data_IF_994401219257
#
_entry.id   IF_994401219257
#
_cell.length_a   1.000
_cell.length_b   1.000
_cell.length_c   1.000
_cell.angle_alpha   90.00
_cell.angle_beta   90.00
_cell.angle_gamma   90.00
#
_symmetry.space_group_name_H-M   'P 1'
#
loop_
_entity.id
_entity.type
_entity.pdbx_description
1 polymer ?
#
# COMPACT_ATOMS: atom_id res chain seq x y z
N UNK A 1 8.53 22.13 0.94
CA UNK A 1 7.60 21.06 0.28
C UNK A 1 8.58 20.79 -1.15
N UNK A 2 10.27 20.07 -0.31
CA UNK A 2 11.12 20.17 -1.35
C UNK A 2 11.58 18.60 -1.32
N UNK A 3 11.68 18.08 0.23
CA UNK A 3 12.16 16.57 0.25
C UNK A 3 11.46 15.64 -0.17
N UNK A 4 9.80 15.66 -0.20
CA UNK A 4 8.89 14.57 -0.91
C UNK A 4 9.37 14.28 -2.37
N UNK A 5 9.78 15.47 -3.06
CA UNK A 5 9.62 15.47 -4.25
C UNK A 5 10.92 14.93 -4.59
N UNK A 6 11.74 15.30 -4.14
CA UNK A 6 13.53 15.44 -4.29
C UNK A 6 13.64 13.50 -4.23
N UNK A 7 13.41 13.21 -2.84
CA UNK A 7 13.56 11.25 -2.53
C UNK A 7 12.97 10.76 -3.67
N UNK A 8 11.59 10.79 -4.01
CA UNK A 8 10.66 10.36 -5.15
C UNK A 8 11.49 10.08 -6.47
N UNK A 9 12.74 10.39 -6.29
CA UNK A 9 13.47 10.97 -7.66
C UNK A 9 15.42 10.27 -7.47
N UNK A 10 14.95 9.45 -6.08
CA UNK A 10 16.59 8.62 -5.94
C UNK A 10 16.22 7.35 -6.53
N UNK A 11 17.75 6.91 -7.26
CA UNK A 11 17.91 5.96 -8.22
C UNK A 11 18.01 4.65 -6.82
N UNK A 12 17.54 3.97 -7.20
CA UNK A 12 17.92 2.55 -5.57
C UNK A 12 18.56 1.56 -6.52
N UNK A 13 19.25 0.72 -6.10
CA UNK A 13 20.07 -0.32 -6.61
C UNK A 13 19.26 -1.49 -6.17
N UNK A 14 19.41 -2.55 -6.81
CA UNK A 14 18.30 -4.05 -6.60
C UNK A 14 18.98 -4.41 -5.12
N UNK A 15 19.84 -3.96 -5.06
CA UNK A 15 20.28 -4.66 -3.32
C UNK A 15 19.39 -4.16 -2.08
N UNK A 16 19.72 -2.19 -2.66
CA UNK A 16 18.85 -1.59 -1.59
C UNK A 16 17.28 -1.92 -1.83
N UNK A 17 16.58 -2.21 -2.94
CA UNK A 17 15.38 -2.32 -2.92
C UNK A 17 15.27 -3.45 -1.94
N UNK A 18 16.14 -4.37 -1.95
CA UNK A 18 15.88 -5.86 -1.46
C UNK A 18 16.18 -5.63 0.46
N UNK A 19 17.24 -4.63 0.27
CA UNK A 19 17.67 -4.66 1.72
C UNK A 19 16.07 -3.89 2.79
N UNK A 20 15.55 -2.85 1.67
CA UNK A 20 13.98 -1.82 2.20
C UNK A 20 12.87 -3.36 2.35
N UNK A 21 13.01 -4.13 1.41
CA UNK A 21 12.06 -5.22 1.43
C UNK A 21 12.22 -6.28 2.97
N UNK A 22 13.35 -6.30 2.82
CA UNK A 22 13.67 -7.10 4.65
C UNK A 22 13.17 -6.43 5.57
N UNK A 23 13.93 -5.17 5.76
CA UNK A 23 13.61 -4.02 6.79
C UNK A 23 11.84 -3.89 6.44
N UNK A 24 11.08 -3.90 5.64
CA UNK A 24 9.58 -3.51 6.15
C UNK A 24 9.17 -5.11 7.01
N UNK A 25 9.98 -6.20 5.73
CA UNK A 25 9.25 -7.21 6.43
C UNK A 25 9.49 -7.53 7.90
N UNK A 26 10.29 -7.33 8.57
CA UNK A 26 10.76 -7.33 9.84
C UNK A 26 9.56 -6.77 11.22
N UNK A 27 8.94 -5.56 10.19
CA UNK A 27 7.76 -5.29 11.22
C UNK A 27 6.62 -6.75 10.92
N UNK A 28 6.64 -7.35 9.75
CA UNK A 28 5.63 -8.13 10.10
C UNK A 28 6.09 -9.65 11.14
N UNK A 29 7.40 -9.56 10.66
CA UNK A 29 8.33 -10.81 11.47
C UNK A 29 7.97 -10.76 13.20
N UNK A 30 8.09 -9.09 13.75
CA UNK A 30 7.82 -9.35 15.08
C UNK A 30 6.44 -9.55 15.61
N UNK A 31 5.68 -9.06 14.66
CA UNK A 31 4.21 -9.22 15.16
C UNK A 31 3.90 -10.60 14.98
N UNK A 32 4.71 -11.49 14.11
CA UNK A 32 4.30 -13.17 14.07
C UNK A 32 5.18 -14.10 15.11
N UNK A 33 5.93 -13.05 15.80
CA UNK A 33 6.94 -13.54 17.14
C UNK A 33 8.31 -14.55 16.25
N UNK A 34 8.56 -14.05 15.02
CA UNK A 34 10.08 -14.05 14.65
C UNK A 34 10.98 -12.90 15.11
N UNK A 35 12.34 -13.30 14.76
CA UNK A 35 13.29 -12.11 14.87
C UNK A 35 13.30 -11.18 14.35
N UNK A 36 13.26 -10.04 14.19
CA UNK A 36 13.22 -8.29 13.98
C UNK A 36 15.08 -8.55 12.82
N UNK A 37 15.01 -8.71 12.14
CA UNK A 37 16.43 -8.33 11.18
C UNK A 37 17.39 -7.24 11.09
N UNK A 38 16.63 -6.41 11.86
CA UNK A 38 17.20 -5.24 12.71
C UNK A 38 17.55 -5.18 14.19
N UNK A 39 17.20 -6.14 14.46
CA UNK A 39 17.70 -6.71 15.88
C UNK A 39 16.66 -5.92 16.77
N UNK A 40 17.02 -5.63 18.40
CA UNK A 40 16.20 -5.44 19.41
C UNK A 40 16.01 -3.92 19.02
N UNK A 41 15.16 -2.91 19.34
CA UNK A 41 15.54 -1.32 19.47
C UNK A 41 14.97 -1.21 18.33
N UNK A 42 15.00 -1.89 17.32
CA UNK A 42 14.59 -1.74 15.78
C UNK A 42 13.53 -0.52 15.50
N UNK A 43 13.70 0.43 14.47
CA UNK A 43 12.78 1.83 14.52
C UNK A 43 11.42 0.90 14.23
N UNK A 44 10.39 1.64 14.79
CA UNK A 44 8.80 1.33 13.93
C UNK A 44 8.28 1.67 12.63
N UNK A 45 8.95 2.96 12.04
CA UNK A 45 9.07 4.07 10.94
C UNK A 45 9.68 3.17 10.03
N UNK A 46 8.68 2.86 8.85
CA UNK A 46 8.89 2.44 7.58
C UNK A 46 9.95 2.69 7.10
N UNK A 47 10.45 4.37 6.79
CA UNK A 47 11.15 5.10 6.08
C UNK A 47 12.93 4.93 7.20
N UNK A 48 12.82 5.05 8.19
CA UNK A 48 13.46 5.08 9.45
C UNK A 48 14.29 3.86 9.47
N UNK A 49 13.22 2.82 9.48
CA UNK A 49 13.77 1.30 9.24
C UNK A 49 15.24 0.84 7.72
N UNK A 50 13.79 1.74 6.96
CA UNK A 50 15.04 1.10 5.63
C UNK A 50 16.26 2.07 5.67
N UNK A 51 16.45 3.26 5.96
CA UNK A 51 17.27 4.05 5.54
C UNK A 51 18.30 3.11 7.18
N UNK A 52 17.84 2.43 8.23
CA UNK A 52 18.80 2.21 9.56
C UNK A 52 19.01 0.73 8.58
N UNK A 53 19.12 0.02 7.62
CA UNK A 53 19.31 -1.29 7.30
C UNK A 53 20.47 -0.68 6.16
N UNK A 54 20.58 -0.11 5.63
CA UNK A 54 21.13 0.86 4.38
C UNK A 54 22.23 1.55 5.44
N UNK A 55 22.09 1.62 6.29
CA UNK A 55 23.24 2.65 7.19
C UNK A 55 24.02 1.29 7.58
N UNK A 56 23.44 0.11 8.04
CA UNK A 56 24.31 -1.20 8.48
C UNK A 56 25.00 -1.69 7.84
N UNK A 57 24.30 -2.30 6.31
CA UNK A 57 24.55 -2.43 4.92
C UNK A 57 26.05 -1.55 4.48
N UNK A 58 26.04 -0.60 4.15
CA UNK A 58 27.05 0.74 4.02
C UNK A 58 27.98 0.65 5.32
N UNK A 59 28.40 0.15 6.45
CA UNK A 59 29.04 0.11 7.70
C UNK A 59 29.68 -1.65 7.88
N UNK A 60 29.37 -2.53 7.23
CA UNK A 60 29.10 -3.55 7.71
C UNK A 60 30.23 -3.64 5.92
N UNK A 61 30.07 -2.91 5.14
CA UNK A 61 30.89 -3.01 3.59
C UNK A 61 32.27 -3.12 3.62
N UNK A 62 32.51 -2.21 4.69
CA UNK A 62 33.89 -1.66 5.33
C UNK A 62 34.86 -1.14 4.09
N UNK A 63 35.31 0.10 3.57
CA UNK A 63 36.34 0.58 3.30
C UNK A 63 37.06 0.39 2.07
N UNK A 64 37.11 -0.99 1.49
CA UNK A 64 37.56 -1.86 0.59
C UNK A 64 37.32 -1.81 -0.47
N UNK A 65 37.59 -2.29 -1.86
CA UNK A 65 37.14 -1.86 -2.89
C UNK A 65 35.78 -2.22 -3.17
N UNK A 66 34.85 -1.03 -3.96
CA UNK A 66 33.51 -1.23 -4.01
C UNK A 66 33.11 -2.66 -4.36
N UNK A 67 32.07 -3.05 -3.64
CA UNK A 67 31.56 -4.71 -3.64
C UNK A 67 31.10 -4.34 -5.25
N UNK A 68 31.52 -5.77 -5.69
CA UNK A 68 30.35 -5.66 -7.01
C UNK A 68 29.08 -5.57 -6.92
N UNK A 69 28.46 -4.81 -7.64
CA UNK A 69 26.99 -4.89 -7.36
C UNK A 69 26.41 -6.11 -7.48
N UNK A 70 26.64 -6.78 -8.60
CA UNK A 70 25.76 -8.49 -8.52
C UNK A 70 25.99 -9.08 -6.85
N UNK A 71 27.16 -9.13 -6.62
CA UNK A 71 27.68 -9.82 -4.93
C UNK A 71 26.88 -9.01 -4.16
N UNK A 72 26.44 -7.49 -4.03
CA UNK A 72 25.63 -6.94 -3.04
C UNK A 72 24.12 -7.69 -3.52
N UNK A 73 23.86 -7.43 -4.38
CA UNK A 73 22.15 -8.11 -4.70
C UNK A 73 21.95 -9.13 -4.43
N UNK A 74 23.06 -10.38 -4.82
CA UNK A 74 23.02 -11.71 -4.22
C UNK A 74 23.08 -11.81 -2.69
N UNK A 75 23.65 -11.21 -2.17
CA UNK A 75 23.55 -11.37 -1.16
C UNK A 75 22.20 -10.13 0.17
N UNK A 76 21.57 -9.62 -0.49
CA UNK A 76 20.41 -9.12 -0.06
C UNK A 76 19.38 -9.96 -0.35
N UNK A 77 19.30 -10.24 -1.64
CA UNK A 77 18.64 -11.24 -1.94
C UNK A 77 18.71 -12.81 -1.03
N UNK A 78 19.71 -13.00 -1.00
CA UNK A 78 19.57 -14.43 -0.40
C UNK A 78 18.93 -14.28 1.44
N UNK A 79 18.72 -13.00 1.98
CA UNK A 79 18.81 -12.24 3.37
C UNK A 79 16.97 -12.36 3.26
N UNK A 80 16.65 -12.00 2.07
CA UNK A 80 15.42 -11.67 1.65
C UNK A 80 14.64 -12.93 1.50
N UNK A 81 15.21 -14.13 0.61
CA UNK A 81 14.62 -14.78 0.65
C UNK A 81 14.65 -16.16 1.89
N UNK A 82 15.53 -15.86 2.25
CA UNK A 82 15.47 -16.68 4.33
C UNK A 82 14.50 -16.31 4.71
N UNK A 83 14.29 -14.64 4.93
CA UNK A 83 13.29 -14.26 5.61
C UNK A 83 11.91 -14.73 5.24
N UNK A 84 11.57 -14.49 3.91
CA UNK A 84 10.46 -14.83 3.08
C UNK A 84 9.48 -16.03 3.68
N UNK A 85 11.11 -17.11 3.37
CA UNK A 85 10.69 -18.35 3.73
C UNK A 85 10.43 -18.55 4.98
N UNK A 86 10.78 -17.82 6.35
CA UNK A 86 10.07 -18.30 7.73
C UNK A 86 9.19 -17.42 7.80
N UNK A 87 8.91 -16.41 7.37
CA UNK A 87 7.13 -15.43 7.38
C UNK A 87 6.01 -16.78 6.35
N UNK A 88 6.18 -17.06 5.31
CA UNK A 88 5.59 -18.19 4.91
C UNK A 88 5.25 -19.25 5.73
N UNK A 89 6.51 -19.84 6.36
CA UNK A 89 6.40 -21.29 7.47
C UNK A 89 5.05 -20.47 8.38
N UNK A 90 5.65 -19.83 9.05
CA UNK A 90 5.03 -19.18 10.76
C UNK A 90 3.46 -18.58 9.65
N UNK A 91 3.05 -18.46 8.91
CA UNK A 91 1.41 -18.30 8.72
C UNK A 91 1.12 -19.44 8.36
N UNK A 92 1.74 -20.60 7.31
CA UNK A 92 1.22 -21.90 7.52
C UNK A 92 1.31 -22.17 8.28
N UNK A 93 1.82 -22.66 9.56
CA UNK A 93 1.56 -23.33 10.65
C UNK A 93 0.61 -22.56 11.61
N UNK A 94 0.45 -21.12 11.67
CA UNK A 94 -0.25 -20.28 11.93
C UNK A 94 -1.76 -20.17 11.89
N UNK A 95 -1.98 -20.91 10.54
CA UNK A 95 -2.95 -21.15 10.28
C UNK A 95 -4.03 -20.63 9.81
N UNK A 96 -5.21 -20.51 9.81
CA UNK A 96 -6.94 -19.58 10.57
C UNK A 96 -7.27 -19.20 8.78
N UNK A 97 -8.77 -18.78 8.95
CA UNK A 97 -9.57 -18.04 8.55
C UNK A 97 -9.23 -16.75 8.01
N UNK A 98 -9.38 -16.24 6.72
CA UNK A 98 -9.37 -14.83 6.46
C UNK A 98 -9.88 -13.94 7.11
N UNK A 99 -9.11 -12.92 7.96
CA UNK A 99 -10.15 -11.92 8.67
C UNK A 99 -9.91 -12.51 10.59
N UNK A 100 -9.51 -14.19 10.84
CA UNK A 100 -10.22 -14.20 11.75
C UNK A 100 -8.79 -14.10 13.25
N UNK A 101 -7.47 -13.59 12.30
CA UNK A 101 -6.34 -13.93 13.32
C UNK A 101 -5.89 -11.91 13.14
N UNK A 102 -5.70 -12.19 14.71
CA UNK A 102 -5.52 -9.88 14.63
C UNK A 102 -4.09 -9.77 14.80
N UNK A 103 -3.49 -9.03 14.49
CA UNK A 103 -1.93 -8.39 14.53
C UNK A 103 -2.39 -7.00 15.09
N UNK A 104 -1.08 -6.40 15.65
CA UNK A 104 -1.21 -5.32 16.36
C UNK A 104 -1.21 -4.01 14.82
N UNK A 105 -1.37 -2.98 14.88
CA UNK A 105 -1.29 -2.30 13.23
C UNK A 105 0.02 -2.64 13.15
N UNK A 106 0.91 -2.28 14.00
CA UNK A 106 2.33 -2.13 13.92
C UNK A 106 3.32 -3.13 12.95
N UNK A 107 2.19 -4.07 12.69
CA UNK A 107 2.77 -5.08 12.26
C UNK A 107 2.96 -4.72 10.54
N UNK A 108 2.82 -3.79 9.98
CA UNK A 108 2.65 -3.36 8.99
C UNK A 108 2.64 -1.30 9.08
N UNK A 109 2.60 -0.68 7.91
CA UNK A 109 3.08 0.93 8.26
C UNK A 109 1.16 1.37 8.65
N UNK A 110 1.48 1.77 9.87
CA UNK A 110 0.20 2.76 10.54
C UNK A 110 -0.29 3.30 9.68
N UNK A 111 0.20 3.94 8.83
CA UNK A 111 -1.04 4.94 7.94
C UNK A 111 -1.79 4.20 6.85
N UNK A 112 -1.56 2.69 6.57
CA UNK A 112 -2.54 1.74 5.44
C UNK A 112 -3.37 2.17 5.32
N UNK A 113 -4.08 1.93 6.92
CA UNK A 113 -5.76 1.27 6.99
C UNK A 113 -5.94 2.08 8.07
N UNK A 114 -7.35 2.79 7.38
CA UNK A 114 -8.22 3.83 7.75
C UNK A 114 -8.95 3.18 8.99
N UNK A 115 -9.43 4.00 10.57
CA UNK A 115 -9.93 3.70 11.61
C UNK A 115 -9.34 2.70 12.49
N UNK A 116 -8.30 2.49 12.33
CA UNK A 116 -7.33 1.90 13.17
C UNK A 116 -7.11 2.87 14.90
N UNK A 117 -7.02 4.41 14.26
CA UNK A 117 -6.75 5.31 15.30
C UNK A 117 -8.67 5.63 16.02
N UNK A 118 -9.34 5.00 16.34
CA UNK A 118 -10.40 5.03 17.22
C UNK A 118 -10.12 3.80 18.22
N UNK A 119 -9.57 2.83 18.17
CA UNK A 119 -9.25 1.74 19.20
C UNK A 119 -8.02 1.97 20.07
N UNK A 120 -8.18 1.79 21.27
CA UNK A 120 -6.73 1.79 21.97
C UNK A 120 -5.48 1.09 21.75
N UNK A 121 -5.65 0.17 20.78
CA UNK A 121 -4.83 -1.01 20.17
C UNK A 121 -5.21 -1.22 19.09
N UNK A 122 -4.99 -0.60 17.95
CA UNK A 122 -5.44 -0.62 16.45
C UNK A 122 -4.88 -2.36 16.29
N UNK A 123 -5.73 -3.00 15.16
CA UNK A 123 -5.38 -4.56 14.85
C UNK A 123 -5.37 -4.30 13.33
N UNK A 124 -4.80 -5.12 13.01
CA UNK A 124 -5.18 -5.61 11.24
C UNK A 124 -5.10 -6.92 11.38
N UNK A 125 -5.75 -7.46 10.02
CA UNK A 125 -5.85 -9.19 9.95
C UNK A 125 -4.65 -9.64 9.91
N UNK A 126 -4.32 -10.55 9.82
CA UNK A 126 -3.02 -11.00 9.55
C UNK A 126 -3.23 -11.40 8.63
N UNK A 127 -4.47 -11.61 7.68
CA UNK A 127 -4.71 -12.00 5.95
C UNK A 127 -4.25 -10.53 5.30
N UNK A 128 -4.72 -9.48 6.16
CA UNK A 128 -4.45 -7.97 5.04
C UNK A 128 -3.09 -7.60 5.71
N UNK A 129 -2.14 -8.27 6.42
CA UNK A 129 -0.46 -7.60 6.78
C UNK A 129 0.07 -8.80 5.26
N UNK A 130 -0.65 -10.23 5.63
CA UNK A 130 0.68 -10.79 3.93
C UNK A 130 -0.22 -10.32 3.22
N UNK A 131 -1.23 -9.70 2.87
CA UNK A 131 -1.60 -9.01 1.11
C UNK A 131 -0.97 -7.70 1.30
N UNK A 132 0.00 -6.90 1.82
CA UNK A 132 -0.03 -5.57 1.75
C UNK A 132 1.60 -6.06 1.83
N UNK A 133 2.01 -7.26 2.17
CA UNK A 133 4.06 -7.64 1.94
C UNK A 133 3.50 -8.31 0.84
N UNK A 134 2.73 -8.77 -0.15
CA UNK A 134 2.53 -9.25 -1.44
C UNK A 134 2.38 -8.37 -2.37
N UNK A 135 1.97 -7.23 -1.98
CA UNK A 135 1.96 -5.73 -2.72
C UNK A 135 2.90 -5.55 -2.80
N UNK A 136 3.93 -5.24 -1.96
CA UNK A 136 5.16 -4.86 -1.79
C UNK A 136 6.00 -5.18 -2.92
N UNK A 137 6.26 -6.85 -2.89
CA UNK A 137 7.22 -7.70 -3.32
C UNK A 137 6.46 -7.83 -4.43
N UNK A 138 5.79 -7.77 -4.92
CA UNK A 138 4.80 -7.60 -6.38
C UNK A 138 5.27 -6.41 -6.96
N UNK A 139 5.27 -5.48 -6.24
CA UNK A 139 5.32 -3.61 -6.73
C UNK A 139 7.05 -3.37 -7.01
N UNK A 140 7.48 -4.53 -5.90
CA UNK A 140 9.35 -3.92 -6.19
C UNK A 140 9.99 -5.16 -7.16
N UNK A 141 9.21 -6.30 -7.70
CA UNK A 141 9.51 -7.27 -8.52
C UNK A 141 9.54 -6.67 -10.00
N UNK A 142 8.30 -5.56 -9.92
CA UNK A 142 8.03 -4.62 -11.14
C UNK A 142 9.17 -3.85 -11.38
N UNK A 143 9.48 -3.06 -9.91
CA UNK A 143 11.18 -1.98 -9.99
C UNK A 143 12.25 -2.76 -10.67
N UNK A 144 12.41 -3.76 -10.05
CA UNK A 144 13.54 -4.95 -10.64
C UNK A 144 13.25 -5.41 -11.69
N UNK A 145 12.51 -5.73 -12.56
CA UNK A 145 11.92 -6.76 -13.84
C UNK A 145 12.24 -5.28 -14.79
N UNK A 146 11.82 -4.06 -14.45
CA UNK A 146 11.93 -3.46 -15.48
C UNK A 146 13.58 -2.50 -15.62
N UNK A 147 14.51 -2.75 -14.30
CA UNK A 147 15.78 -2.95 -14.28
C UNK A 147 16.41 -3.40 -15.18
N UNK A 148 16.36 -4.36 -15.28
CA UNK A 148 17.03 -5.51 -15.94
C UNK A 148 16.26 -6.48 -17.32
N UNK A 149 15.01 -5.79 -17.96
CA UNK A 149 14.66 -5.62 -19.30
C UNK A 149 13.90 -7.17 -19.42
N UNK A 150 13.40 -7.60 -17.67
CA UNK A 150 13.15 -8.81 -17.37
C UNK A 150 11.56 -9.17 -17.92
N UNK A 151 10.81 -9.57 -19.20
CA UNK A 151 9.06 -9.63 -18.72
C UNK A 151 8.51 -10.34 -17.76
N UNK A 152 7.52 -9.28 -16.61
CA UNK A 152 7.66 -9.24 -15.68
C UNK A 152 5.91 -9.14 -16.06
N UNK A 153 5.16 -10.18 -15.91
CA UNK A 153 3.34 -9.91 -16.25
C UNK A 153 2.91 -10.02 -14.75
N UNK A 154 1.69 -9.18 -14.43
CA UNK A 154 1.09 -9.40 -13.43
C UNK A 154 0.37 -10.30 -12.46
N UNK A 155 -0.01 -10.20 -11.56
CA UNK A 155 -0.86 -11.68 -11.12
C UNK A 155 -1.80 -11.86 -11.79
N UNK A 156 -2.13 -13.46 -11.35
CA UNK A 156 -3.31 -13.94 -11.75
C UNK A 156 -4.93 -12.92 -10.95
N UNK A 157 -5.62 -12.81 -11.92
CA UNK A 157 -6.81 -11.72 -11.67
C UNK A 157 -7.35 -12.00 -10.60
N UNK A 158 -7.52 -13.39 -10.04
CA UNK A 158 -8.03 -13.50 -8.69
C UNK A 158 -7.35 -13.23 -7.16
N UNK A 159 -5.82 -12.80 -7.69
CA UNK A 159 -4.99 -12.68 -6.85
C UNK A 159 -4.82 -11.04 -6.71
N UNK A 160 -4.91 -10.75 -8.08
CA UNK A 160 -5.09 -9.21 -8.61
C UNK A 160 -6.26 -8.65 -7.50
N UNK A 161 -6.96 -9.34 -7.84
CA UNK A 161 -8.75 -8.68 -7.25
C UNK A 161 -8.45 -8.50 -5.67
N UNK A 162 -7.75 -9.76 -4.82
CA UNK A 162 -7.37 -8.72 -3.48
C UNK A 162 -6.48 -7.41 -3.01
N UNK A 163 -5.60 -7.55 -3.80
CA UNK A 163 -4.56 -6.47 -3.74
C UNK A 163 -5.47 -5.47 -4.42
N UNK A 164 -6.64 -5.39 -5.41
CA UNK A 164 -7.43 -3.83 -5.98
C UNK A 164 -8.18 -3.91 -4.46
N UNK A 165 -8.52 -4.92 -3.99
CA UNK A 165 -9.78 -4.50 -2.77
C UNK A 165 -8.81 -4.04 -1.36
N UNK A 166 -7.41 -4.86 -1.31
CA UNK A 166 -6.67 -4.04 -0.21
C UNK A 166 -6.29 -2.57 -0.58
N UNK A 167 -6.09 -2.46 -1.82
CA UNK A 167 -6.02 -0.54 -2.08
C UNK A 167 -7.12 0.52 -1.59
N UNK A 168 -8.10 -0.25 -2.33
CA UNK A 168 -9.05 0.19 -1.91
C UNK A 168 -9.81 0.56 -1.04
N UNK A 169 -9.40 -0.10 0.01
CA UNK A 169 -9.90 0.13 1.40
C UNK A 169 -8.90 0.56 2.37
N UNK A 170 -7.94 0.48 1.91
CA UNK A 170 -6.75 2.10 1.98
C UNK A 170 -7.15 3.61 1.69
N UNK A 171 -8.08 3.83 0.55
CA UNK A 171 -8.07 5.09 0.24
C UNK A 171 -8.43 6.53 0.95
N UNK A 172 -9.60 5.72 1.99
CA UNK A 172 -10.98 6.55 3.03
C UNK A 172 -9.15 7.56 4.15
N UNK A 173 -8.40 6.48 4.37
CA UNK A 173 -7.48 6.73 5.53
C UNK A 173 -6.67 7.84 5.14
N UNK A 174 -5.93 7.42 3.68
CA UNK A 174 -5.14 8.63 2.69
C UNK A 174 -5.49 9.29 2.32
N UNK A 175 -6.91 9.68 2.15
CA UNK A 175 -7.73 11.12 1.91
C UNK A 175 -7.90 11.84 3.17
N UNK A 176 -8.28 10.70 4.32
CA UNK A 176 -7.96 11.54 5.55
C UNK A 176 -7.10 12.22 5.79
N UNK A 177 -5.58 11.53 5.92
CA UNK A 177 -4.32 12.09 6.27
C UNK A 177 -3.90 12.74 5.29
N UNK A 178 -4.15 13.25 3.45
CA UNK A 178 -3.84 13.97 2.95
C UNK A 178 -4.65 15.44 3.47
N UNK A 179 -6.03 15.18 3.90
CA UNK A 179 -6.55 16.41 4.30
C UNK A 179 -6.12 17.05 5.60
N UNK A 180 -5.54 16.02 6.20
CA UNK A 180 -5.37 16.82 7.95
C UNK A 180 -4.10 17.12 7.53
N UNK A 181 -3.18 16.80 6.55
CA UNK A 181 -2.00 17.25 6.53
C UNK A 181 -1.69 18.70 5.16
N UNK A 182 -2.74 19.15 4.82
CA UNK A 182 -3.31 20.68 3.96
C UNK A 182 -3.32 20.33 2.89
N UNK A 183 -2.73 18.60 2.49
CA UNK A 183 -2.23 18.68 0.90
C UNK A 183 -3.94 18.46 0.24
N UNK A 184 -4.78 18.98 0.05
CA UNK A 184 -6.24 18.81 -0.34
C UNK A 184 -6.23 20.11 -0.80
N UNK A 185 -6.90 20.08 -1.80
CA UNK A 185 -7.23 21.59 -2.70
C UNK A 185 -8.76 22.14 -2.12
N UNK A 186 -9.25 21.07 -1.73
CA UNK A 186 -11.22 21.33 -1.20
C UNK A 186 -10.86 21.59 0.20
N UNK A 187 -11.51 22.32 1.07
CA UNK A 187 -11.65 22.49 2.88
C UNK A 187 -12.27 20.99 3.33
N UNK A 188 -12.47 20.48 4.39
CA UNK A 188 -13.24 19.44 4.69
C UNK A 188 -14.37 20.64 5.03
N UNK A 189 -15.57 19.74 4.65
CA UNK A 189 -16.97 20.45 4.87
C UNK A 189 -17.54 19.45 6.14
N UNK A 190 -18.09 19.61 7.32
CA UNK A 190 -18.66 19.58 8.02
C UNK A 190 -20.25 19.45 7.49
N UNK A 191 -20.80 18.14 7.34
CA UNK A 191 -22.15 17.90 7.35
C UNK A 191 -22.68 17.19 8.10
N UNK A 192 -24.19 17.77 8.19
CA UNK A 192 -25.37 18.06 9.18
C UNK A 192 -25.23 16.51 9.61
N UNK A 193 -25.08 16.77 10.94
CA UNK A 193 -24.99 15.08 11.66
C UNK A 193 -26.34 14.29 11.03
N UNK A 194 -26.31 13.43 10.43
CA UNK A 194 -27.55 12.50 10.06
C UNK A 194 -27.53 12.58 8.60
N UNK A 195 -26.91 13.25 7.73
CA UNK A 195 -27.06 13.43 6.35
C UNK A 195 -26.31 12.05 5.97
N UNK A 196 -26.52 11.56 4.60
CA UNK A 196 -25.81 10.44 4.06
C UNK A 196 -24.03 11.29 3.99
N UNK A 197 -23.23 10.69 4.30
CA UNK A 197 -22.21 11.04 3.66
C UNK A 197 -22.15 10.97 2.49
N UNK A 198 -20.81 11.98 1.93
CA UNK A 198 -20.01 11.98 0.47
C UNK A 198 -19.70 10.35 0.25
N UNK A 199 -19.71 10.05 -1.47
CA UNK A 199 -18.70 9.00 -1.62
C UNK A 199 -18.53 8.90 -3.07
N UNK A 200 -17.29 8.25 -2.85
CA UNK A 200 -17.26 8.13 -4.67
C UNK A 200 -17.31 7.03 -5.15
N UNK A 201 -17.60 6.90 -6.40
CA UNK A 201 -17.50 5.18 -6.91
C UNK A 201 -16.60 5.05 -7.70
N UNK A 202 -15.90 3.93 -7.46
CA UNK A 202 -14.44 3.81 -7.76
C UNK A 202 -14.75 2.28 -8.68
N UNK A 203 -14.44 2.28 -9.77
CA UNK A 203 -14.67 1.08 -11.27
C UNK A 203 -13.25 1.16 -11.35
N UNK A 204 -13.24 -0.65 -11.10
CA UNK A 204 -12.04 -0.64 -11.77
C UNK A 204 -12.10 -1.43 -12.45
N UNK A 205 -11.15 -1.56 -13.72
CA UNK A 205 -11.29 -2.15 -15.04
C UNK A 205 -10.46 -3.55 -14.63
N UNK A 206 -10.23 -4.58 -15.86
CA UNK A 206 -9.51 -5.91 -15.22
C UNK A 206 -9.40 -6.92 -15.31
N UNK A 207 -9.13 -8.19 -15.01
CA UNK A 207 -8.82 -9.26 -14.59
C UNK A 207 -9.40 -9.25 -13.04
N UNK A 208 -8.94 -8.35 -12.69
CA UNK A 208 -8.52 -7.84 -10.77
C UNK A 208 -9.97 -7.21 -10.29
N UNK A 209 -10.84 -5.93 -11.74
CA UNK A 209 -11.35 -5.32 -11.41
C UNK A 209 -12.97 -5.41 -10.69
N UNK A 210 -13.35 -4.41 -10.15
CA UNK A 210 -14.65 -4.69 -9.79
C UNK A 210 -14.82 -2.95 -9.03
N UNK A 211 -16.36 -3.29 -8.55
CA UNK A 211 -17.19 -1.63 -8.01
C UNK A 211 -16.65 -1.84 -6.21
N UNK A 212 -15.99 -0.17 -6.32
CA UNK A 212 -15.88 0.27 -4.93
C UNK A 212 -16.51 1.60 -4.99
N UNK A 213 -16.89 1.44 -3.23
CA UNK A 213 -17.21 3.27 -3.01
C UNK A 213 -16.63 3.56 -1.86
N UNK A 214 -15.97 4.06 -1.78
CA UNK A 214 -15.16 5.27 -1.25
C UNK A 214 -15.66 6.16 -0.45
N UNK A 215 -15.96 6.06 0.92
CA UNK A 215 -16.83 6.92 1.85
C UNK A 215 -15.39 8.56 1.78
N UNK A 216 -16.46 9.32 1.39
CA UNK A 216 -14.98 10.73 1.29
C UNK A 216 -15.02 11.76 2.86
N UNK A 217 -16.39 11.63 3.36
CA UNK A 217 -16.45 12.46 4.94
C UNK A 217 -15.56 11.82 5.81
N UNK A 218 -15.74 10.55 6.65
CA UNK A 218 -14.90 9.86 7.17
C UNK A 218 -14.31 8.64 7.13
N UNK A 219 -13.00 8.08 7.28
CA UNK A 219 -12.50 7.69 6.85
C UNK A 219 -13.41 5.99 7.53
N UNK A 220 -14.19 6.17 8.59
CA UNK A 220 -14.83 4.98 9.70
C UNK A 220 -15.83 4.75 8.58
N UNK A 221 -16.67 5.85 8.07
CA UNK A 221 -18.09 5.53 7.65
C UNK A 221 -18.32 4.77 7.12
N UNK A 222 -19.52 4.19 7.31
CA UNK A 222 -19.67 2.81 6.52
C UNK A 222 -20.49 3.17 5.13
N UNK A 223 -20.37 2.95 4.32
CA UNK A 223 -21.32 3.20 2.61
C UNK A 223 -22.89 2.47 2.77
N UNK A 224 -23.68 3.25 2.54
CA UNK A 224 -24.93 3.24 3.17
C UNK A 224 -25.53 2.80 1.45
N UNK A 225 -26.48 1.88 1.34
CA UNK A 225 -26.69 1.70 -0.39
C UNK A 225 -26.96 2.95 -0.84
N UNK A 226 -28.05 4.15 -0.51
CA UNK A 226 -28.55 5.02 -0.73
C UNK A 226 -26.97 5.97 -0.98
N UNK A 227 -26.12 6.11 -0.06
CA UNK A 227 -25.12 7.12 -0.72
C UNK A 227 -24.66 6.21 -2.05
N UNK A 228 -24.67 5.23 -1.98
CA UNK A 228 -23.69 4.51 -3.29
C UNK A 228 -24.37 4.74 -4.67
N UNK A 229 -25.75 4.98 -4.26
CA UNK A 229 -26.54 5.28 -5.35
C UNK A 229 -26.24 6.69 -6.04
N UNK A 230 -26.22 7.60 -4.73
CA UNK A 230 -25.97 9.04 -4.92
C UNK A 230 -24.42 9.50 -4.90
N UNK A 231 -23.64 8.97 -5.23
CA UNK A 231 -22.47 9.10 -5.27
C UNK A 231 -21.66 9.93 -6.19
N UNK A 232 -20.92 10.84 -5.78
CA UNK A 232 -21.16 12.34 -6.27
C UNK A 232 -19.83 12.46 -7.48
N UNK A 233 -19.36 11.50 -7.27
CA UNK A 233 -18.25 11.27 -8.41
C UNK A 233 -18.19 9.97 -9.01
N UNK A 234 -17.79 9.41 -10.21
CA UNK A 234 -17.03 7.99 -10.27
C UNK A 234 -15.65 8.19 -11.62
N UNK A 235 -14.80 7.18 -11.00
CA UNK A 235 -13.07 7.30 -11.57
C UNK A 235 -13.57 6.41 -12.11
N UNK A 236 -12.92 5.86 -12.97
CA UNK A 236 -12.45 4.44 -13.60
C UNK A 236 -10.91 4.46 -14.19
N UNK A 237 -10.50 3.26 -13.32
CA UNK A 237 -8.87 2.77 -13.60
C UNK A 237 -8.83 1.44 -14.28
N UNK A 238 -7.54 0.94 -14.81
CA UNK A 238 -7.14 -0.35 -14.96
C UNK A 238 -6.53 -0.97 -13.52
N UNK A 239 -6.63 -2.30 -13.08
CA UNK A 239 -6.64 -3.20 -12.28
C UNK A 239 -4.82 -2.49 -12.02
N UNK A 240 -3.97 -2.94 -12.49
CA UNK A 240 -2.54 -2.64 -12.87
C UNK A 240 -2.13 -1.17 -12.43
N UNK A 241 -2.80 -0.49 -13.01
CA UNK A 241 -2.64 0.97 -12.97
C UNK A 241 -3.17 2.00 -11.60
N UNK A 242 -4.22 1.42 -11.23
CA UNK A 242 -4.55 1.84 -9.94
C UNK A 242 -3.48 1.58 -8.85
N UNK A 243 -2.63 0.08 -9.19
CA UNK A 243 -2.05 -0.21 -7.70
C UNK A 243 -0.75 0.16 -8.00
N UNK A 244 -0.53 0.41 -9.43
CA UNK A 244 0.80 1.56 -9.57
C UNK A 244 0.57 2.98 -9.18
N UNK A 245 -0.60 3.32 -9.57
CA UNK A 245 -0.62 4.82 -8.43
C UNK A 245 -0.64 4.80 -6.98
N UNK A 246 -1.41 3.75 -6.37
CA UNK A 246 -0.95 3.58 -5.29
C UNK A 246 0.25 3.33 -4.58
N UNK A 247 0.78 2.64 -4.94
CA UNK A 247 2.43 2.48 -4.81
C UNK A 247 3.06 3.47 -5.08
N UNK A 248 2.90 5.07 -5.63
CA UNK A 248 3.59 5.83 -5.53
C UNK A 248 4.03 6.13 -7.64
N UNK A 249 3.63 4.92 -7.72
CA UNK A 249 4.02 4.90 -9.64
C UNK A 249 3.62 6.31 -10.22
N UNK A 250 4.08 7.43 -10.17
CA UNK A 250 3.52 8.29 -11.23
C UNK A 250 4.35 7.88 -12.68
N UNK A 251 3.00 7.18 -13.44
CA UNK A 251 2.73 7.02 -14.88
C UNK A 251 1.73 8.23 -15.07
N UNK A 252 2.06 9.46 -16.23
CA UNK A 252 1.10 10.40 -16.24
C UNK A 252 -0.22 9.64 -16.95
N UNK A 253 -1.30 9.59 -16.18
CA UNK A 253 -3.21 9.05 -16.32
C UNK A 253 -3.08 9.58 -18.22
N UNK A 254 -3.55 8.42 -19.02
CA UNK A 254 -3.82 8.71 -20.43
C UNK A 254 -5.22 9.16 -20.38
N UNK A 255 -6.00 10.26 -20.57
CA UNK A 255 -6.46 10.99 -20.59
C UNK A 255 -7.83 10.21 -20.91
N UNK A 256 -8.52 9.30 -20.16
CA UNK A 256 -10.02 8.75 -20.90
C UNK A 256 -11.01 9.68 -21.38
N UNK A 257 -11.61 9.82 -22.37
CA UNK A 257 -12.71 10.59 -22.46
C UNK A 257 -13.80 10.42 -21.58
N UNK A 258 -14.04 11.55 -20.75
CA UNK A 258 -15.23 12.01 -20.24
C UNK A 258 -16.58 11.87 -20.55
N UNK A 259 -17.15 10.83 -20.99
CA UNK A 259 -18.47 10.48 -21.00
C UNK A 259 -19.26 11.69 -20.38
N UNK A 260 -19.75 12.82 -21.01
CA UNK A 260 -20.61 13.54 -20.64
C UNK A 260 -21.93 13.00 -20.59
N UNK A 261 -22.79 12.85 -19.14
CA UNK A 261 -24.09 12.48 -19.05
C UNK A 261 -24.56 13.31 -18.30
N UNK A 262 -24.90 14.66 -18.94
CA UNK A 262 -25.95 15.47 -17.91
C UNK A 262 -26.93 15.40 -18.18
N UNK A 263 -27.82 14.62 -17.72
CA UNK A 263 -29.18 14.63 -17.32
C UNK A 263 -29.98 15.54 -16.19
N UNK A 264 -30.51 16.78 -16.52
CA UNK A 264 -31.01 17.64 -15.66
C UNK A 264 -32.16 17.84 -16.10
N UNK A 265 -32.70 16.40 -14.87
CA UNK A 265 -34.57 16.51 -15.06
C UNK A 265 -34.94 18.15 -14.56
N UNK A 266 -35.61 18.66 -15.62
CA UNK A 266 -36.35 19.89 -15.38
C UNK A 266 -37.78 19.37 -14.46
N UNK A 267 -37.89 20.05 -13.77
CA UNK A 267 -39.50 20.27 -12.74
C UNK A 267 -40.62 20.54 -13.62
N UNK A 268 -41.61 19.72 -13.87
CA UNK A 268 -42.78 19.94 -15.08
C UNK A 268 -43.68 20.29 -13.62
N UNK A 269 -44.63 21.67 -13.87
CA UNK A 269 -45.44 22.24 -12.76
C UNK A 269 -44.82 22.82 -11.67
#
# INVERSE_FOLDING_TARGET
>A
MVRGDERARRSLTIAQVLDHLVAMDGLLARAVGLPDPLGEGAPGDPLERTEATWRLVAATAGGTAAEPERLAAARAWTRWREQSRELVRTAARQGGRTGERMLPATACDPGLFPGLGAATEPQIPLSDAYLNRAFACWTHAGDIARAVDYPYEPPLGSHLRLLVDLTARRLPGSIAGRRRAGLATTRARLTTAGSPGRTVHLEIEGAGGGDYWIPLDSPTAAVTRVAARDAVAQVALEDVEFCQLAAGGCRRPRPRRAGRAIRRRSRMC
#
